data_IF_425723264916
#
_entry.id   IF_425723264916
#
_cell.length_a   1.000
_cell.length_b   1.000
_cell.length_c   1.000
_cell.angle_alpha   90.00
_cell.angle_beta   90.00
_cell.angle_gamma   90.00
#
_symmetry.space_group_name_H-M   'P 1'
#
loop_
_entity.id
_entity.type
_entity.pdbx_description
1 polymer ?
#
# COMPACT_ATOMS: atom_id res chain seq x y z
N UNK A 1 -7.59 30.63 -8.27
CA UNK A 1 -8.91 30.91 -8.68
C UNK A 1 -8.54 29.42 -9.94
N UNK A 2 -9.65 28.96 -9.90
CA UNK A 2 -9.58 27.79 -11.40
C UNK A 2 -10.19 28.32 -12.45
N UNK A 3 -9.25 28.62 -13.38
CA UNK A 3 -9.88 29.32 -14.78
C UNK A 3 -10.56 28.57 -15.30
N UNK A 4 -11.19 27.00 -15.07
CA UNK A 4 -11.90 26.22 -15.53
C UNK A 4 -13.12 26.30 -15.10
N UNK A 5 -14.21 26.28 -15.91
CA UNK A 5 -16.06 26.57 -15.73
C UNK A 5 -15.97 25.27 -15.11
N UNK A 6 -17.16 25.15 -13.81
CA UNK A 6 -17.04 23.79 -13.32
C UNK A 6 -17.84 22.96 -14.04
N UNK A 7 -18.47 22.80 -15.42
CA UNK A 7 -18.87 21.76 -15.95
C UNK A 7 -17.62 20.61 -17.12
N UNK A 8 -16.54 21.35 -16.66
CA UNK A 8 -15.41 21.08 -17.30
C UNK A 8 -14.69 20.36 -16.51
N UNK A 9 -14.74 20.67 -14.73
CA UNK A 9 -13.76 20.17 -13.96
C UNK A 9 -13.92 18.52 -13.59
N UNK A 10 -15.24 18.27 -13.91
CA UNK A 10 -15.68 16.83 -13.90
C UNK A 10 -15.27 15.93 -14.96
N UNK A 11 -15.15 16.28 -16.09
CA UNK A 11 -14.27 15.98 -17.49
C UNK A 11 -13.12 15.98 -16.69
N UNK A 12 -12.06 17.01 -16.41
CA UNK A 12 -11.09 16.81 -16.11
C UNK A 12 -10.73 15.83 -15.21
N UNK A 13 -11.27 15.63 -14.10
CA UNK A 13 -10.87 14.61 -13.23
C UNK A 13 -11.51 13.08 -13.63
N UNK A 14 -12.27 13.20 -14.56
CA UNK A 14 -12.59 11.96 -14.92
C UNK A 14 -11.38 11.85 -16.01
N UNK A 15 -11.22 12.40 -16.89
CA UNK A 15 -9.81 12.11 -18.02
C UNK A 15 -8.35 11.71 -16.97
N UNK A 16 -8.29 12.60 -15.78
CA UNK A 16 -7.18 12.19 -14.70
C UNK A 16 -7.42 10.52 -13.95
N UNK A 17 -8.60 10.46 -13.88
CA UNK A 17 -8.94 9.09 -13.14
C UNK A 17 -8.39 8.00 -14.45
N UNK A 18 -9.42 8.26 -15.83
CA UNK A 18 -9.10 7.28 -16.87
C UNK A 18 -7.31 6.75 -17.33
N UNK A 19 -6.58 7.30 -17.36
CA UNK A 19 -5.12 7.61 -17.32
C UNK A 19 -4.76 6.83 -16.21
N UNK A 20 -5.22 6.71 -15.06
CA UNK A 20 -4.51 6.53 -13.34
C UNK A 20 -4.69 4.97 -13.48
N UNK A 21 -6.19 4.51 -14.40
CA UNK A 21 -6.75 3.45 -14.95
C UNK A 21 -5.70 2.67 -15.34
N UNK A 22 -5.24 3.41 -16.87
CA UNK A 22 -4.75 2.71 -18.22
C UNK A 22 -3.21 2.54 -17.10
N UNK A 23 -2.62 3.37 -16.62
CA UNK A 23 -1.02 2.87 -15.72
C UNK A 23 -1.51 1.86 -14.96
N UNK A 24 -2.66 1.45 -14.19
CA UNK A 24 -3.19 0.39 -13.15
C UNK A 24 -3.27 -0.67 -13.66
N UNK A 25 -3.92 -0.92 -14.99
CA UNK A 25 -3.61 -1.94 -16.16
C UNK A 25 -2.52 -2.75 -16.44
N UNK A 26 -1.68 -1.83 -17.41
CA UNK A 26 -0.30 -1.48 -17.57
C UNK A 26 0.26 -2.31 -16.60
N UNK A 27 0.45 -2.08 -14.95
CA UNK A 27 0.92 -2.62 -13.90
C UNK A 27 0.80 -4.10 -13.47
N UNK A 28 -0.84 -4.40 -13.90
CA UNK A 28 -1.07 -5.56 -13.80
C UNK A 28 -0.67 -6.24 -14.88
N UNK A 29 -0.61 -6.21 -16.39
CA UNK A 29 -0.04 -6.87 -17.22
C UNK A 29 1.32 -6.66 -16.87
N UNK A 30 1.95 -5.97 -16.62
CA UNK A 30 3.75 -6.44 -16.28
C UNK A 30 3.72 -7.65 -15.07
N UNK A 31 3.01 -7.04 -14.18
CA UNK A 31 2.90 -8.30 -12.64
C UNK A 31 3.01 -9.82 -13.21
N UNK A 32 1.98 -9.93 -13.89
CA UNK A 32 0.91 -11.31 -14.97
C UNK A 32 2.34 -12.05 -15.47
N UNK A 33 2.76 -11.04 -16.35
CA UNK A 33 3.97 -11.19 -17.17
C UNK A 33 5.48 -11.69 -16.57
N UNK A 34 5.30 -11.81 -15.23
CA UNK A 34 6.57 -11.78 -14.70
C UNK A 34 7.67 -11.57 -14.60
N UNK A 35 7.75 -10.00 -14.88
CA UNK A 35 8.24 -8.66 -14.40
C UNK A 35 8.64 -9.38 -12.93
N UNK A 36 9.50 -10.03 -12.59
CA UNK A 36 9.13 -10.67 -11.00
C UNK A 36 10.86 -10.32 -10.31
N UNK A 37 11.38 -9.63 -11.10
CA UNK A 37 12.69 -9.01 -10.49
C UNK A 37 12.73 -7.45 -10.35
N UNK A 38 11.28 -6.86 -10.87
CA UNK A 38 10.85 -5.65 -10.54
C UNK A 38 10.32 -5.51 -9.14
N UNK A 39 9.46 -6.57 -8.74
CA UNK A 39 8.46 -6.69 -7.71
C UNK A 39 8.40 -5.72 -6.60
N UNK A 40 9.53 -5.18 -6.58
CA UNK A 40 9.47 -3.56 -5.37
C UNK A 40 9.53 -2.42 -6.18
N UNK A 41 9.97 -2.14 -7.29
CA UNK A 41 9.03 -1.09 -8.42
C UNK A 41 8.23 -1.01 -8.45
N UNK A 42 7.52 -2.14 -9.06
CA UNK A 42 6.05 -2.50 -9.18
C UNK A 42 4.96 -1.66 -7.87
N UNK A 43 5.60 -2.38 -6.74
CA UNK A 43 4.49 -2.16 -5.78
C UNK A 43 4.79 -0.62 -5.51
N UNK A 44 6.09 0.15 -5.68
CA UNK A 44 5.99 1.63 -5.88
C UNK A 44 5.48 2.24 -6.68
N UNK A 45 5.17 2.04 -7.83
CA UNK A 45 4.32 2.45 -8.70
C UNK A 45 2.51 2.28 -7.95
N UNK A 46 2.34 1.02 -7.96
CA UNK A 46 1.17 0.95 -7.46
C UNK A 46 0.99 1.97 -6.31
N UNK A 47 1.78 1.80 -5.40
CA UNK A 47 1.72 2.98 -4.26
C UNK A 47 1.44 4.81 -5.01
N UNK A 48 2.33 4.80 -5.79
CA UNK A 48 2.22 6.47 -6.69
C UNK A 48 0.92 6.63 -7.38
N UNK A 49 -0.03 5.36 -8.08
CA UNK A 49 -1.24 5.64 -8.49
C UNK A 49 -1.93 5.75 -7.17
N UNK A 50 -2.12 4.76 -6.52
CA UNK A 50 -2.75 4.59 -5.41
C UNK A 50 -2.98 6.34 -4.73
N UNK A 51 -1.86 6.89 -4.31
CA UNK A 51 -1.68 8.35 -3.93
C UNK A 51 -2.46 9.00 -5.03
N UNK A 52 -2.28 9.23 -6.20
CA UNK A 52 -2.34 9.98 -7.39
C UNK A 52 -3.83 9.91 -7.43
N UNK A 53 -4.78 9.08 -7.31
CA UNK A 53 -6.44 8.91 -7.17
C UNK A 53 -6.85 9.88 -5.94
N UNK A 54 -6.33 10.13 -5.06
CA UNK A 54 -6.50 11.20 -4.01
C UNK A 54 -6.27 12.04 -4.14
N UNK A 55 -5.14 12.28 -4.82
CA UNK A 55 -4.75 13.78 -5.26
C UNK A 55 -5.62 14.48 -6.13
N UNK A 56 -6.09 13.40 -7.50
CA UNK A 56 -7.08 14.03 -8.16
C UNK A 56 -8.47 14.26 -7.88
N UNK A 57 -8.49 14.14 -6.54
CA UNK A 57 -10.03 14.12 -5.58
C UNK A 57 -10.07 15.16 -4.57
N UNK A 58 -9.33 15.57 -4.50
CA UNK A 58 -8.49 16.86 -3.56
C UNK A 58 -8.91 15.99 -2.04
N UNK A 59 -8.18 14.61 -1.78
CA UNK A 59 -8.30 14.24 -0.72
C UNK A 59 -7.06 13.03 -0.31
N UNK A 60 -6.11 14.29 -0.24
CA UNK A 60 -4.70 13.84 -0.11
C UNK A 60 -4.65 13.37 1.57
N UNK A 61 -5.07 14.46 2.25
CA UNK A 61 -4.87 14.74 3.88
C UNK A 61 -5.57 13.45 4.35
N UNK A 62 -6.35 12.45 3.56
CA UNK A 62 -7.40 11.74 4.18
C UNK A 62 -6.35 10.10 3.38
N UNK A 63 -5.59 10.22 2.76
CA UNK A 63 -4.81 9.32 2.53
C UNK A 63 -3.42 9.28 3.57
N UNK A 64 -3.22 10.43 3.78
CA UNK A 64 -1.90 10.35 4.53
C UNK A 64 -2.24 10.01 6.06
N UNK A 65 -3.70 10.37 6.86
CA UNK A 65 -4.45 9.88 7.38
C UNK A 65 -4.50 8.05 7.51
N UNK A 66 -5.15 7.86 6.50
CA UNK A 66 -5.22 6.46 6.42
C UNK A 66 -3.94 5.72 6.34
N UNK A 67 -2.87 6.36 5.44
CA UNK A 67 -1.40 5.63 5.45
C UNK A 67 -0.69 5.55 6.99
N UNK A 68 -0.94 6.40 7.94
CA UNK A 68 -0.32 7.00 9.32
C UNK A 68 -1.31 5.33 10.36
N UNK A 69 -2.48 5.34 10.31
CA UNK A 69 -2.81 4.35 11.04
C UNK A 69 -2.44 2.84 10.08
N UNK A 70 -2.49 2.67 9.26
CA UNK A 70 -2.29 1.50 8.34
C UNK A 70 -0.49 1.51 8.99
N UNK A 71 0.08 2.08 9.10
CA UNK A 71 1.39 1.79 9.80
C UNK A 71 1.57 1.91 10.75
N UNK A 72 0.59 2.72 12.10
CA UNK A 72 0.64 2.00 13.24
C UNK A 72 -0.34 0.54 13.66
N UNK A 73 -0.78 0.15 12.83
CA UNK A 73 -1.30 -0.75 12.90
C UNK A 73 -0.25 -2.60 12.45
N UNK A 74 0.52 -2.16 11.48
CA UNK A 74 1.76 -3.25 11.50
C UNK A 74 2.41 -2.92 12.45
N UNK A 75 3.28 -1.72 12.82
CA UNK A 75 3.63 -2.06 13.83
C UNK A 75 3.35 -2.67 15.02
N UNK A 76 1.75 -2.73 15.58
CA UNK A 76 1.55 -3.73 16.55
C UNK A 76 1.42 -4.62 16.31
N UNK A 77 1.13 -5.18 15.31
CA UNK A 77 1.25 -6.82 14.68
C UNK A 77 2.63 -7.02 14.45
N UNK A 78 3.78 -6.12 14.24
CA UNK A 78 4.77 -6.97 14.78
C UNK A 78 5.22 -7.25 16.12
N UNK A 79 4.97 -6.38 16.85
CA UNK A 79 5.32 -6.60 17.83
C UNK A 79 4.55 -7.61 19.09
N UNK A 80 3.18 -7.90 18.32
CA UNK A 80 2.66 -9.05 18.65
C UNK A 80 3.25 -10.44 18.01
N UNK A 81 3.63 -10.03 16.98
CA UNK A 81 4.34 -11.39 16.26
C UNK A 81 5.62 -11.98 17.03
N UNK A 82 6.81 -10.48 17.38
CA UNK A 82 7.84 -10.61 17.87
C UNK A 82 7.40 -11.49 19.22
N UNK A 83 6.73 -10.91 20.15
CA UNK A 83 6.35 -11.66 21.45
C UNK A 83 5.71 -13.06 21.18
N UNK A 84 5.25 -13.30 20.20
CA UNK A 84 4.27 -14.67 20.25
C UNK A 84 5.69 -15.58 19.76
N UNK A 85 7.15 -15.33 18.86
CA UNK A 85 7.85 -16.19 18.48
C UNK A 85 8.63 -16.47 19.64
N UNK A 86 8.89 -15.10 20.40
CA UNK A 86 9.87 -15.06 22.03
C UNK A 86 9.34 -16.59 22.83
N UNK A 87 8.11 -16.17 22.98
CA UNK A 87 7.44 -16.66 24.08
C UNK A 87 7.08 -18.54 23.18
N UNK A 88 7.48 -18.55 21.79
CA UNK A 88 7.36 -19.98 21.25
C UNK A 88 8.85 -20.41 21.41
N UNK A 89 9.87 -19.62 21.34
CA UNK A 89 11.67 -20.00 21.28
C UNK A 89 11.77 -20.38 22.42
N UNK A 90 11.22 -19.94 23.34
CA UNK A 90 11.16 -20.08 25.32
C UNK A 90 10.63 -20.82 25.75
N UNK A 91 9.58 -22.10 25.03
CA UNK A 91 9.02 -22.76 25.57
C UNK A 91 9.65 -24.27 24.65
N UNK A 92 10.32 -24.29 23.45
CA UNK A 92 11.14 -24.80 22.84
C UNK A 92 12.38 -25.21 23.44
N UNK A 93 12.91 -24.01 24.58
CA UNK A 93 14.38 -23.97 24.93
C UNK A 93 13.91 -24.77 26.45
N UNK A 94 12.53 -24.56 27.04
CA UNK A 94 12.58 -24.92 28.17
C UNK A 94 11.68 -26.42 28.15
N UNK A 95 11.98 -27.23 26.94
CA UNK A 95 11.58 -28.59 26.65
C UNK A 95 12.47 -29.32 26.33
N UNK A 96 14.07 -28.57 26.12
CA UNK A 96 14.71 -29.10 25.48
C UNK A 96 15.65 -29.65 27.03
N UNK A 97 15.87 -29.11 27.70
CA UNK A 97 16.46 -29.05 29.28
C UNK A 97 15.51 -30.36 30.32
N UNK A 98 14.64 -30.96 29.61
CA UNK A 98 13.54 -31.94 30.56
C UNK A 98 13.39 -33.33 30.14
N UNK A 99 14.62 -33.63 28.72
CA UNK A 99 14.85 -34.45 28.11
C UNK A 99 16.59 -35.35 28.70
N UNK A 100 17.25 -35.13 30.19
CA UNK A 100 18.44 -35.20 30.26
C UNK A 100 18.16 -36.32 31.30
#
# INVERSE_FOLDING_TARGET
MSLTPNEWKDWIIGRKQALLDQQENMLFVAQANGLVQAGKSLKRLQKQIDHARYAVRGEEEEYERMRKRKLAQNKRNREIQKRGTRNFLNKMRNTSHKGG
#
